data_IF_677342951221
#
_entry.id   IF_677342951221
#
_cell.length_a   1.000
_cell.length_b   1.000
_cell.length_c   1.000
_cell.angle_alpha   90.00
_cell.angle_beta   90.00
_cell.angle_gamma   90.00
#
_symmetry.space_group_name_H-M   'P 1'
#
loop_
_entity.id
_entity.type
_entity.pdbx_description
1 polymer ?
#
# COMPACT_ATOMS: atom_id res chain seq x y z
N UNK A 1 -51.03 -8.12 5.98
CA UNK A 1 -50.07 -8.88 7.43
C UNK A 1 -49.20 -9.86 7.33
N UNK A 2 -48.72 -9.79 5.84
CA UNK A 2 -47.32 -11.12 5.44
C UNK A 2 -45.91 -10.54 6.07
N UNK A 3 -45.74 -9.49 5.59
CA UNK A 3 -44.29 -8.72 6.13
C UNK A 3 -43.82 -9.21 7.34
N UNK A 4 -44.55 -8.97 8.33
CA UNK A 4 -44.20 -8.90 9.97
C UNK A 4 -44.59 -10.18 10.58
N UNK A 5 -44.94 -11.41 9.91
CA UNK A 5 -44.49 -12.73 9.94
C UNK A 5 -43.34 -13.21 9.45
N UNK A 6 -42.98 -12.95 8.71
CA UNK A 6 -41.34 -13.08 8.29
C UNK A 6 -40.58 -12.95 8.93
N UNK A 7 -40.47 -11.67 9.30
CA UNK A 7 -39.35 -10.80 9.98
C UNK A 7 -39.59 -11.93 11.80
N UNK A 8 -40.54 -12.25 12.52
CA UNK A 8 -40.45 -13.28 13.19
C UNK A 8 -40.08 -14.69 13.25
N UNK A 9 -40.59 -14.94 12.18
CA UNK A 9 -39.85 -16.57 11.53
C UNK A 9 -38.18 -16.43 11.30
N UNK A 10 -37.88 -15.21 10.67
CA UNK A 10 -36.27 -14.87 10.64
C UNK A 10 -35.68 -14.55 12.19
N UNK A 11 -36.00 -14.14 12.79
CA UNK A 11 -35.82 -13.98 14.39
C UNK A 11 -35.46 -14.77 15.25
N UNK A 12 -36.64 -15.95 14.91
CA UNK A 12 -36.68 -17.27 15.68
C UNK A 12 -35.81 -18.69 15.19
N UNK A 13 -35.75 -18.20 13.78
CA UNK A 13 -34.58 -19.22 13.36
C UNK A 13 -32.52 -18.96 13.63
N UNK A 14 -32.98 -17.58 13.81
CA UNK A 14 -31.55 -17.35 14.34
C UNK A 14 -31.48 -17.26 15.37
N UNK A 15 -32.58 -17.66 16.44
CA UNK A 15 -32.39 -17.45 17.86
C UNK A 15 -32.43 -19.66 17.98
N UNK A 16 -32.93 -20.06 17.20
CA UNK A 16 -32.78 -21.38 17.87
C UNK A 16 -31.09 -21.59 17.32
N UNK A 17 -30.80 -21.43 16.08
CA UNK A 17 -29.05 -21.52 15.66
C UNK A 17 -28.39 -20.98 16.84
N UNK A 18 -28.62 -19.83 17.48
CA UNK A 18 -27.50 -19.56 18.52
C UNK A 18 -27.79 -20.54 20.06
N UNK A 19 -29.40 -21.05 20.21
CA UNK A 19 -28.99 -21.98 21.46
C UNK A 19 -28.82 -23.22 20.68
N UNK A 20 -28.50 -23.66 19.99
CA UNK A 20 -27.47 -25.13 19.46
C UNK A 20 -26.40 -24.73 19.47
N UNK A 21 -25.49 -23.79 19.62
CA UNK A 21 -24.22 -23.43 20.09
C UNK A 21 -23.46 -23.60 21.17
N UNK A 22 -24.10 -24.18 22.32
CA UNK A 22 -24.38 -23.65 23.10
C UNK A 22 -24.22 -25.01 24.21
N UNK A 23 -23.45 -25.89 24.97
CA UNK A 23 -22.24 -25.95 25.65
C UNK A 23 -21.81 -27.30 25.72
N UNK A 24 -20.51 -27.72 26.10
CA UNK A 24 -19.43 -27.65 26.87
C UNK A 24 -18.03 -28.29 26.67
N UNK A 25 -16.76 -27.86 27.29
CA UNK A 25 -16.03 -28.41 28.15
C UNK A 25 -14.60 -29.30 27.09
N UNK A 26 -13.78 -28.93 27.27
CA UNK A 26 -12.06 -28.93 27.41
C UNK A 26 -11.68 -30.04 27.52
N UNK A 27 -10.02 -30.26 26.69
CA UNK A 27 -9.05 -30.98 26.55
C UNK A 27 -8.47 -31.44 25.44
N UNK A 28 -7.08 -30.25 25.41
CA UNK A 28 -6.09 -31.22 24.81
C UNK A 28 -5.68 -32.13 23.48
N UNK A 29 -4.98 -31.86 22.49
CA UNK A 29 -3.47 -32.34 21.84
C UNK A 29 -3.76 -32.85 20.32
N UNK A 30 -3.36 -32.84 19.71
CA UNK A 30 -2.24 -32.55 18.64
C UNK A 30 -2.58 -33.80 17.27
N UNK A 31 -2.84 -33.33 16.01
CA UNK A 31 -1.83 -33.73 15.02
C UNK A 31 -2.51 -33.43 13.58
N UNK A 32 -2.12 -32.64 12.47
CA UNK A 32 -1.69 -33.32 11.46
C UNK A 32 -3.11 -33.44 10.33
N UNK A 33 -2.98 -31.78 9.43
CA UNK A 33 -3.24 -32.44 7.67
C UNK A 33 -3.68 -32.03 6.91
N UNK A 34 -3.30 -30.81 6.15
CA UNK A 34 -3.80 -30.57 4.78
C UNK A 34 -5.29 -29.21 4.99
N UNK A 35 -5.13 -28.15 5.01
CA UNK A 35 -4.93 -26.58 4.27
C UNK A 35 -5.95 -26.82 3.44
N UNK A 36 -7.40 -26.51 3.62
CA UNK A 36 -8.28 -25.47 3.30
C UNK A 36 -9.14 -24.33 3.87
N UNK A 37 -8.51 -23.28 3.32
CA UNK A 37 -8.50 -22.02 4.01
C UNK A 37 -9.00 -21.97 5.51
N UNK A 38 -9.31 -22.18 6.42
CA UNK A 38 -9.48 -21.71 8.09
C UNK A 38 -9.39 -20.46 7.96
N UNK A 39 -10.49 -19.85 7.18
CA UNK A 39 -11.21 -18.53 7.70
C UNK A 39 -11.31 -18.20 9.29
N UNK A 40 -9.84 -17.85 9.62
CA UNK A 40 -10.38 -17.27 11.24
C UNK A 40 -11.97 -17.09 11.79
N UNK A 41 -11.96 -17.42 13.20
CA UNK A 41 -13.51 -17.25 13.32
C UNK A 41 -13.65 -15.74 13.69
N UNK A 42 -13.63 -14.77 12.65
CA UNK A 42 -13.94 -13.52 12.78
C UNK A 42 -15.49 -13.14 13.71
N UNK A 43 -14.94 -12.06 14.70
CA UNK A 43 -15.88 -12.00 15.61
C UNK A 43 -17.01 -11.13 15.10
N UNK A 44 -18.39 -11.40 15.22
CA UNK A 44 -19.45 -10.56 14.21
C UNK A 44 -19.07 -9.02 13.96
N UNK A 45 -18.40 -8.24 14.88
CA UNK A 45 -18.40 -7.01 14.40
C UNK A 45 -17.58 -7.27 12.82
N UNK A 46 -16.18 -8.16 12.90
CA UNK A 46 -15.62 -8.22 11.49
C UNK A 46 -15.92 -8.63 10.17
N UNK A 47 -16.97 -9.48 10.51
CA UNK A 47 -18.09 -10.17 9.24
C UNK A 47 -18.56 -8.90 8.70
N UNK A 48 -19.22 -8.10 9.28
CA UNK A 48 -20.17 -6.85 9.28
C UNK A 48 -19.32 -6.05 8.73
N UNK A 49 -18.07 -5.80 9.04
CA UNK A 49 -17.12 -4.50 8.40
C UNK A 49 -16.56 -5.32 6.49
N UNK A 50 -16.56 -6.58 6.66
CA UNK A 50 -16.02 -7.45 5.54
C UNK A 50 -16.88 -7.13 4.06
N UNK A 51 -18.80 -7.47 4.89
CA UNK A 51 -19.98 -7.63 3.91
C UNK A 51 -20.04 -5.78 3.46
N UNK A 52 -20.05 -4.87 4.30
CA UNK A 52 -20.19 -3.87 4.28
C UNK A 52 -18.93 -3.25 2.85
N UNK A 53 -17.62 -3.51 3.47
CA UNK A 53 -16.36 -3.27 2.28
C UNK A 53 -16.92 -3.52 0.85
N UNK A 54 -17.56 -4.93 1.03
CA UNK A 54 -17.91 -6.02 -0.22
C UNK A 54 -19.12 -4.76 -0.99
N UNK A 55 -20.06 -4.45 -0.22
CA UNK A 55 -20.98 -3.88 -0.78
C UNK A 55 -20.51 -2.07 -1.48
N UNK A 56 -19.69 -1.53 -0.38
CA UNK A 56 -18.81 -0.22 -1.02
C UNK A 56 -18.39 -0.27 -2.39
N UNK A 57 -17.62 -1.54 -2.60
CA UNK A 57 -16.88 -1.82 -4.00
C UNK A 57 -17.95 -1.98 -4.89
N UNK A 58 -19.26 -3.10 -4.17
CA UNK A 58 -19.96 -3.19 -5.56
C UNK A 58 -20.55 -1.31 -5.88
N UNK A 59 -20.64 -0.69 -5.26
CA UNK A 59 -20.97 0.44 -5.30
C UNK A 59 -20.83 1.51 -6.12
N UNK A 60 -18.96 1.02 -6.60
CA UNK A 60 -18.26 1.83 -6.89
C UNK A 60 -17.81 2.76 -5.72
N UNK A 61 -17.99 3.10 -5.16
CA UNK A 61 -17.55 4.16 -3.95
C UNK A 61 -16.03 3.38 -3.25
N UNK A 62 -15.13 2.46 -3.80
CA UNK A 62 -14.42 2.09 -3.36
C UNK A 62 -12.99 2.80 -4.18
N UNK A 63 -12.09 3.16 -3.41
CA UNK A 63 -10.74 4.28 -3.46
C UNK A 63 -9.85 3.09 -4.49
N UNK A 64 -9.63 2.85 -5.34
CA UNK A 64 -8.45 1.50 -5.73
C UNK A 64 -6.94 2.06 -5.31
N UNK A 65 -6.87 3.76 -5.37
CA UNK A 65 -5.58 4.53 -4.83
C UNK A 65 -5.01 3.66 -2.87
N UNK A 66 -6.59 3.42 -2.37
CA UNK A 66 -6.35 3.24 -0.53
C UNK A 66 -6.54 2.03 -0.92
N UNK A 67 -6.41 0.62 -1.63
CA UNK A 67 -6.54 -0.52 -1.64
C UNK A 67 -5.44 -1.33 -1.52
N UNK A 68 -4.72 -2.18 -0.72
CA UNK A 68 -3.76 -3.19 -0.72
C UNK A 68 -4.29 -4.35 -1.25
N UNK A 69 -3.34 -4.26 -2.58
CA UNK A 69 -3.93 -5.46 -3.64
C UNK A 69 -3.11 -6.93 -3.37
N UNK A 70 -1.77 -6.95 -2.62
CA UNK A 70 -0.35 -7.48 -2.68
C UNK A 70 0.31 -7.38 -1.64
N UNK A 71 0.00 -8.49 -0.55
CA UNK A 71 0.97 -8.90 0.55
C UNK A 71 2.24 -9.60 0.06
N UNK A 72 3.43 -8.74 -0.28
CA UNK A 72 4.52 -9.90 -0.37
C UNK A 72 4.77 -9.87 0.71
N UNK A 73 5.48 -11.11 0.59
CA UNK A 73 7.10 -11.50 1.88
C UNK A 73 7.45 -9.83 1.71
N UNK A 74 8.23 -9.83 3.02
CA UNK A 74 9.20 -8.61 3.21
C UNK A 74 10.47 -8.54 2.79
N UNK A 75 11.01 -7.83 1.73
CA UNK A 75 11.97 -7.60 0.72
C UNK A 75 12.41 -6.67 1.91
N UNK A 76 14.00 -6.94 2.39
CA UNK A 76 14.62 -6.20 3.04
C UNK A 76 15.41 -4.89 1.83
N UNK A 77 15.75 -5.31 0.61
CA UNK A 77 16.32 -4.61 -0.46
C UNK A 77 15.59 -3.58 -1.25
N UNK A 78 14.05 -3.65 -0.95
CA UNK A 78 12.97 -3.13 -1.82
C UNK A 78 12.91 -1.47 -1.58
N UNK A 79 13.07 -0.81 -0.70
CA UNK A 79 13.60 0.57 -0.52
C UNK A 79 14.54 1.20 -1.44
N UNK A 80 15.99 0.44 -1.01
CA UNK A 80 17.02 0.56 -2.15
C UNK A 80 16.91 0.34 -3.88
N UNK A 81 16.50 -0.71 -3.79
CA UNK A 81 15.69 -0.46 -5.52
C UNK A 81 14.85 0.55 -6.01
N UNK A 82 13.75 1.06 -4.97
CA UNK A 82 12.89 1.89 -5.84
C UNK A 82 13.98 3.07 -5.58
N UNK A 83 14.74 3.30 -4.51
CA UNK A 83 15.85 4.40 -4.84
C UNK A 83 16.10 4.56 -5.83
N UNK A 84 16.76 3.87 -6.53
CA UNK A 84 17.69 3.78 -7.70
C UNK A 84 16.71 4.05 -8.78
N UNK A 85 15.56 3.37 -8.90
CA UNK A 85 14.95 3.49 -9.84
C UNK A 85 14.41 4.79 -10.12
N UNK A 86 13.93 5.30 -8.93
CA UNK A 86 13.80 7.23 -8.78
C UNK A 86 14.63 7.87 -9.44
N UNK A 87 15.50 7.45 -8.97
CA UNK A 87 17.01 8.32 -9.28
C UNK A 87 17.33 8.23 -10.80
N UNK A 88 17.63 7.00 -11.14
CA UNK A 88 17.48 6.42 -12.61
C UNK A 88 16.56 7.45 -13.53
N UNK A 89 15.17 7.61 -13.56
CA UNK A 89 14.21 8.40 -14.21
C UNK A 89 13.96 9.77 -14.15
N UNK A 90 14.28 10.14 -12.99
CA UNK A 90 14.66 11.35 -12.05
C UNK A 90 15.56 12.64 -12.97
N UNK A 91 16.78 11.87 -12.92
CA UNK A 91 17.92 12.61 -13.75
C UNK A 91 17.58 12.38 -14.89
N UNK A 92 16.90 11.66 -15.79
CA UNK A 92 16.92 11.61 -17.34
C UNK A 92 15.57 13.08 -17.76
N UNK A 93 14.60 13.05 -16.58
CA UNK A 93 13.22 14.35 -17.05
C UNK A 93 14.03 15.63 -16.91
N UNK A 94 13.37 16.41 -17.34
CA UNK A 94 13.55 18.20 -17.40
C UNK A 94 12.03 18.50 -16.70
N UNK A 95 12.25 19.49 -15.75
CA UNK A 95 10.89 20.37 -15.32
C UNK A 95 10.27 21.46 -16.58
N UNK A 96 9.39 21.09 -16.71
CA UNK A 96 8.49 21.74 -17.78
C UNK A 96 7.76 22.63 -16.41
N UNK A 97 7.57 24.59 -16.77
CA UNK A 97 6.57 25.31 -16.18
C UNK A 97 5.92 25.36 -16.70
N UNK A 98 5.17 24.85 -17.66
CA UNK A 98 4.01 24.94 -18.54
C UNK A 98 3.07 23.80 -18.02
N UNK A 99 3.70 22.62 -17.95
CA UNK A 99 3.05 21.65 -17.40
C UNK A 99 3.04 21.55 -15.76
N UNK A 100 3.89 22.47 -15.30
CA UNK A 100 4.22 21.94 -13.63
C UNK A 100 4.70 20.73 -13.44
N UNK A 101 5.14 19.90 -14.36
CA UNK A 101 5.81 18.27 -13.90
C UNK A 101 6.70 17.94 -14.95
N UNK A 102 7.47 16.45 -13.96
CA UNK A 102 8.46 16.44 -14.99
C UNK A 102 8.24 16.22 -15.99
N UNK A 103 8.83 16.53 -17.32
CA UNK A 103 8.70 15.68 -18.55
C UNK A 103 9.91 15.31 -19.21
N UNK A 104 9.77 14.13 -20.03
CA UNK A 104 10.84 14.02 -20.78
C UNK A 104 11.74 14.57 -21.60
N UNK A 105 12.98 14.38 -21.35
CA UNK A 105 13.98 14.86 -22.29
C UNK A 105 14.35 14.84 -23.91
N UNK A 106 13.73 13.49 -23.64
CA UNK A 106 14.23 12.60 -25.45
C UNK A 106 13.27 11.87 -25.53
N UNK A 107 12.63 12.09 -26.39
CA UNK A 107 11.41 11.69 -27.08
C UNK A 107 11.65 9.69 -27.11
N UNK A 108 12.59 9.55 -26.87
CA UNK A 108 12.61 7.88 -26.93
C UNK A 108 12.22 6.71 -25.49
N UNK A 109 11.93 7.59 -24.13
CA UNK A 109 11.64 7.29 -22.94
C UNK A 109 10.30 7.16 -22.62
N UNK A 110 9.58 6.09 -22.45
CA UNK A 110 7.58 5.84 -22.67
C UNK A 110 7.60 6.27 -21.42
N UNK A 111 7.80 7.18 -20.25
CA UNK A 111 7.27 6.99 -18.74
C UNK A 111 7.68 8.95 -19.22
N UNK A 112 6.68 9.31 -18.49
CA UNK A 112 6.29 11.08 -18.08
C UNK A 112 6.28 10.86 -16.46
N UNK A 113 6.40 11.94 -15.71
CA UNK A 113 6.40 12.41 -14.52
C UNK A 113 5.37 12.17 -13.31
N UNK A 114 4.61 12.79 -14.27
CA UNK A 114 3.24 12.28 -13.71
C UNK A 114 2.76 10.97 -13.47
N UNK A 115 2.78 9.99 -14.34
CA UNK A 115 2.43 8.21 -14.06
C UNK A 115 3.45 7.65 -13.33
N UNK A 116 4.68 8.29 -13.23
CA UNK A 116 5.95 8.07 -12.37
C UNK A 116 5.87 8.27 -10.80
N UNK A 117 5.30 9.37 -10.10
CA UNK A 117 4.68 9.91 -9.05
C UNK A 117 3.82 9.08 -8.44
N UNK A 118 2.50 9.01 -9.66
CA UNK A 118 1.22 8.39 -8.85
C UNK A 118 1.59 7.04 -8.74
N UNK A 119 2.80 6.22 -9.50
CA UNK A 119 2.90 4.30 -9.39
C UNK A 119 3.74 5.02 -8.23
N UNK A 120 5.04 5.84 -7.85
CA UNK A 120 5.74 5.29 -6.52
C UNK A 120 4.36 5.31 -5.49
N UNK A 121 3.82 6.40 -5.40
CA UNK A 121 2.87 6.52 -4.33
C UNK A 121 2.03 5.58 -4.42
N UNK A 122 1.62 4.86 -4.78
CA UNK A 122 0.57 3.28 -5.32
C UNK A 122 1.82 2.34 -5.05
N UNK A 123 3.14 2.64 -5.35
CA UNK A 123 3.90 1.12 -4.73
C UNK A 123 4.01 1.53 -2.99
N UNK A 124 4.38 2.24 -3.22
CA UNK A 124 4.74 3.00 -1.32
C UNK A 124 3.72 2.58 -0.38
N UNK A 125 1.98 2.54 -0.91
CA UNK A 125 1.41 2.41 -0.14
C UNK A 125 0.84 1.17 -0.30
N UNK A 126 1.24 0.16 -1.04
CA UNK A 126 1.67 -1.34 -0.80
C UNK A 126 1.76 -1.56 0.16
N UNK A 127 3.13 -1.30 0.28
CA UNK A 127 4.21 -2.05 1.29
C UNK A 127 3.95 -1.46 2.81
N UNK A 128 4.62 -1.93 3.91
CA UNK A 128 4.60 -1.58 4.90
C UNK A 128 5.52 0.04 5.00
N UNK A 129 4.47 0.81 6.02
CA UNK A 129 5.02 2.34 5.94
C UNK A 129 6.50 2.57 6.51
N UNK A 130 6.97 1.76 7.34
CA UNK A 130 8.41 1.44 7.47
C UNK A 130 9.41 1.57 6.34
N UNK A 131 9.19 0.82 5.12
CA UNK A 131 9.64 0.82 3.86
C UNK A 131 9.60 2.14 2.98
N UNK A 132 8.40 3.09 3.08
CA UNK A 132 8.40 4.55 2.54
C UNK A 132 9.59 5.51 3.97
N UNK A 133 9.47 5.26 5.09
CA UNK A 133 10.55 6.09 5.94
C UNK A 133 11.85 5.89 5.60
N UNK A 134 12.29 4.62 5.23
CA UNK A 134 13.54 4.01 4.00
C UNK A 134 13.77 4.76 3.23
N UNK A 135 12.81 4.63 1.98
CA UNK A 135 12.89 5.25 0.86
C UNK A 135 13.49 7.31 0.97
N UNK A 136 12.70 7.88 2.08
CA UNK A 136 12.55 9.11 2.33
C UNK A 136 14.01 9.45 2.78
N UNK A 137 14.76 8.70 3.83
CA UNK A 137 15.63 8.61 4.47
C UNK A 137 17.22 8.64 3.53
N UNK A 138 17.15 7.63 2.48
CA UNK A 138 17.87 7.72 1.31
C UNK A 138 17.80 8.94 0.55
N UNK A 139 16.65 8.99 0.13
CA UNK A 139 16.66 9.93 -1.07
C UNK A 139 16.99 11.47 -0.03
N UNK A 140 16.33 11.98 1.02
CA UNK A 140 16.90 12.74 1.41
C UNK A 140 18.33 12.89 2.24
N UNK A 141 19.33 12.19 2.26
CA UNK A 141 20.81 11.57 2.35
C UNK A 141 21.36 11.61 0.86
N UNK A 142 20.81 11.22 -0.24
CA UNK A 142 21.47 11.88 -1.55
C UNK A 142 21.66 13.11 -1.92
N UNK A 143 20.55 13.67 -1.82
CA UNK A 143 19.96 15.41 -1.96
C UNK A 143 21.56 16.17 -1.29
N UNK A 144 21.47 15.39 0.15
CA UNK A 144 22.24 16.17 0.93
C UNK A 144 23.51 16.09 0.93
N UNK A 145 23.92 14.89 0.29
CA UNK A 145 25.22 14.71 -0.43
C UNK A 145 25.42 15.60 -1.07
N UNK A 146 24.91 15.64 -2.59
CA UNK A 146 24.61 16.13 -3.74
C UNK A 146 24.84 17.97 -3.11
N UNK A 147 24.31 18.26 -2.87
CA UNK A 147 24.13 19.52 -2.19
C UNK A 147 25.58 19.89 -1.95
N UNK A 148 25.91 19.14 -0.81
CA UNK A 148 27.35 19.08 -0.62
C UNK A 148 28.28 19.49 -1.08
N UNK A 149 28.71 18.71 -2.17
CA UNK A 149 29.14 18.13 -3.38
C UNK A 149 29.23 19.36 -4.24
N UNK A 150 27.68 19.99 -4.57
CA UNK A 150 28.09 21.40 -5.50
C UNK A 150 28.60 22.37 -4.47
N UNK A 151 28.40 22.60 -3.03
CA UNK A 151 28.84 23.70 -2.66
C UNK A 151 29.80 23.76 -1.98
N UNK A 152 30.80 22.34 -2.02
CA UNK A 152 32.19 22.71 -2.38
C UNK A 152 33.48 22.88 -3.68
N UNK A 153 32.42 22.30 -4.26
CA UNK A 153 33.44 22.66 -5.73
C UNK A 153 32.86 24.23 -6.30
N UNK A 154 32.19 25.34 -5.17
CA UNK A 154 32.16 26.50 -5.69
C UNK A 154 33.12 27.48 -4.44
N UNK A 155 33.28 26.65 -3.60
CA UNK A 155 34.62 27.01 -2.89
C UNK A 155 35.94 27.04 -3.34
N UNK A 156 36.23 26.15 -3.81
CA UNK A 156 37.35 25.78 -4.69
C UNK A 156 37.79 26.45 -5.77
N UNK A 157 37.05 27.23 -6.49
CA UNK A 157 36.80 28.30 -7.59
C UNK A 157 37.66 29.62 -6.98
N UNK A 158 38.03 29.88 -6.58
CA UNK A 158 38.60 31.28 -6.34
C UNK A 158 40.17 31.11 -6.05
N UNK A 159 40.82 30.37 -6.08
CA UNK A 159 42.22 30.27 -6.15
C UNK A 159 43.05 29.94 -7.41
N UNK A 160 42.69 30.53 -8.65
CA UNK A 160 43.93 30.13 -9.35
C UNK A 160 45.24 30.57 -9.60
N UNK A 161 45.97 29.47 -9.76
CA UNK A 161 47.36 30.12 -9.87
C UNK A 161 47.93 31.22 -10.97
N UNK A 162 47.50 32.24 -10.69
CA UNK A 162 48.24 33.17 -12.05
C UNK A 162 48.71 34.40 -11.35
#
# INVERSE_FOLDING_TARGET
>A
QSLVTMDKAVVQEVRAQIANSKDPGTGDTANGTSSAGSVPLLQPKEKILTELARLVRACGMADPFQAVYVTTTPLEALPTVLLLFVLHYVLRMEFDKAFGTLVRRRGSDHLDGGPLVTGMACLLRQFHPSYTKELLLYLGQYVRAHLQYAFSNTADGGMGPG
#
